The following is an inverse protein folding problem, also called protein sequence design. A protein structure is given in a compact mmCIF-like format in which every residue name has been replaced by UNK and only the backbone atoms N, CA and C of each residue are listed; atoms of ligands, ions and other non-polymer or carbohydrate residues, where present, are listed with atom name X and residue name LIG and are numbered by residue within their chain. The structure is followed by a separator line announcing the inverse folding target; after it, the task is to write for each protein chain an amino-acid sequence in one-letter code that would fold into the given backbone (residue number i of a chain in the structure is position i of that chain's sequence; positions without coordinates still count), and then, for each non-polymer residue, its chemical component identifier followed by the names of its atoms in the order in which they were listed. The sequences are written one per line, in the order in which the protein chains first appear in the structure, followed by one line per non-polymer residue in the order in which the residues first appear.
data_IF_706974699687
#
_entry.id   IF_706974699687
#
_cell.length_a   1.000
_cell.length_b   1.000
_cell.length_c   1.000
_cell.angle_alpha   90.00
_cell.angle_beta   90.00
_cell.angle_gamma   90.00
#
_symmetry.space_group_name_H-M   'P 1'
#
loop_
_entity.id
_entity.type
_entity.pdbx_description
1 polymer ?
#
# COMPACT_ATOMS: atom_id res chain seq x y z
N UNK A 1 -9.66 50.88 7.90
CA UNK A 1 -10.47 49.93 8.27
C UNK A 1 -9.95 48.47 8.31
N UNK A 2 -9.59 47.95 9.09
CA UNK A 2 -8.89 46.64 9.61
C UNK A 2 -9.68 45.93 9.83
N UNK A 3 -9.86 45.00 9.00
CA UNK A 3 -10.78 44.04 9.01
C UNK A 3 -9.97 43.10 9.73
N UNK A 4 -10.80 43.13 11.26
CA UNK A 4 -9.72 41.55 12.11
C UNK A 4 -10.76 40.17 11.54
N UNK A 5 -10.11 39.48 10.58
CA UNK A 5 -10.36 38.14 10.47
C UNK A 5 -10.10 37.54 11.39
N UNK A 6 -11.34 37.58 12.00
CA UNK A 6 -11.23 36.19 13.13
C UNK A 6 -10.56 34.74 13.01
N UNK A 7 -9.42 34.61 13.62
CA UNK A 7 -8.42 33.13 13.00
C UNK A 7 -8.50 32.49 14.28
N UNK A 8 -9.79 32.11 14.44
CA UNK A 8 -10.90 31.33 15.65
C UNK A 8 -10.96 29.44 14.83
N UNK A 9 -10.02 29.29 14.55
CA UNK A 9 -9.81 27.98 13.93
C UNK A 9 -10.11 26.78 15.54
N UNK A 10 -11.34 26.49 15.01
CA UNK A 10 -11.45 25.06 16.13
C UNK A 10 -10.66 24.08 15.91
N UNK A 11 -10.60 22.93 17.25
CA UNK A 11 -9.55 21.84 16.97
C UNK A 11 -10.35 20.79 16.46
N UNK A 12 -11.59 21.08 15.80
CA UNK A 12 -12.19 20.20 15.41
C UNK A 12 -12.50 20.68 13.76
N UNK A 13 -11.84 22.08 13.33
CA UNK A 13 -11.54 22.21 12.10
C UNK A 13 -10.15 21.99 12.00
N UNK A 14 -9.25 22.11 12.49
CA UNK A 14 -8.17 21.74 12.35
C UNK A 14 -8.00 20.02 11.84
N UNK A 15 -8.54 19.43 12.85
CA UNK A 15 -8.74 17.69 12.89
C UNK A 15 -9.59 17.10 11.07
N UNK A 16 -10.44 17.89 10.94
CA UNK A 16 -11.52 17.74 10.23
C UNK A 16 -10.11 17.95 8.35
N UNK A 17 -10.05 19.21 8.67
CA UNK A 17 -8.40 19.22 7.21
C UNK A 17 -7.24 18.57 7.31
N UNK A 18 -6.70 18.02 8.62
CA UNK A 18 -5.79 17.26 9.14
C UNK A 18 -6.08 15.83 8.02
N UNK A 19 -7.42 15.64 8.49
CA UNK A 19 -7.91 13.99 7.84
C UNK A 19 -8.51 14.26 6.59
N UNK A 20 -8.96 15.42 5.84
CA UNK A 20 -8.98 15.38 4.61
C UNK A 20 -7.52 15.62 3.65
N UNK A 21 -6.25 15.93 4.55
CA UNK A 21 -4.96 15.93 3.28
C UNK A 21 -4.47 14.57 3.59
N UNK A 22 -4.92 13.70 5.17
CA UNK A 22 -4.31 12.24 5.13
C UNK A 22 -5.18 11.65 4.04
N UNK A 23 -6.34 11.62 4.28
CA UNK A 23 -7.27 10.65 2.78
C UNK A 23 -6.60 11.40 1.60
N UNK A 24 -6.38 12.38 1.55
CA UNK A 24 -5.59 12.80 0.14
C UNK A 24 -4.54 12.21 -0.02
N UNK A 25 -3.72 12.32 0.42
CA UNK A 25 -2.36 11.75 0.31
C UNK A 25 -2.30 10.06 0.32
N UNK A 26 -3.62 9.58 0.98
CA UNK A 26 -3.94 7.99 0.86
C UNK A 26 -4.01 7.85 -0.23
N UNK A 27 -4.98 8.58 -0.90
CA UNK A 27 -5.79 8.54 -2.06
C UNK A 27 -4.57 8.81 -3.48
N UNK A 28 -3.67 9.83 -3.35
CA UNK A 28 -2.71 9.99 -4.61
C UNK A 28 -1.71 8.97 -4.89
N UNK A 29 -1.41 8.15 -3.66
CA UNK A 29 -0.45 6.74 -2.68
C UNK A 29 -1.35 5.58 -3.77
N UNK A 30 -2.60 5.44 -3.86
CA UNK A 30 -3.33 4.07 -3.87
C UNK A 30 -3.73 4.12 -5.92
N UNK A 31 -2.91 5.53 -6.58
CA UNK A 31 -2.63 5.87 -7.64
C UNK A 31 -1.36 5.84 -8.70
N UNK A 32 -0.52 5.41 -7.35
CA UNK A 32 0.78 5.27 -7.56
C UNK A 32 1.37 3.12 -8.36
N UNK A 33 2.57 3.26 -9.00
CA UNK A 33 2.75 2.15 -9.88
C UNK A 33 4.15 1.65 -8.99
N UNK A 34 4.33 0.42 -8.24
CA UNK A 34 5.98 -0.31 -8.29
C UNK A 34 5.99 -0.57 -9.07
N UNK A 35 7.32 -0.33 -9.51
CA UNK A 35 8.07 -1.31 -10.57
C UNK A 35 8.95 -2.71 -10.21
N UNK A 36 8.69 -3.63 -10.13
CA UNK A 36 8.94 -4.85 -9.90
C UNK A 36 9.75 -6.00 -10.82
N UNK A 37 11.14 -6.47 -11.33
CA UNK A 37 11.39 -7.18 -12.29
C UNK A 37 11.15 -6.58 -13.71
N UNK A 38 11.25 -4.87 -13.80
CA UNK A 38 11.20 -4.60 -14.76
C UNK A 38 10.08 -4.26 -15.36
N UNK A 39 9.17 -4.87 -14.86
CA UNK A 39 7.30 -4.29 -14.99
C UNK A 39 6.24 -3.64 -14.00
N UNK A 40 5.85 -3.11 -13.88
CA UNK A 40 4.90 -2.45 -13.24
C UNK A 40 3.76 -3.09 -12.93
N UNK A 41 3.84 -2.55 -11.47
CA UNK A 41 2.14 -3.16 -11.11
C UNK A 41 1.54 -1.74 -10.22
N UNK A 42 0.33 -1.93 -10.42
CA UNK A 42 -0.49 -0.64 -10.15
C UNK A 42 -0.38 -0.82 -8.60
N UNK A 43 -0.88 -0.11 -8.14
CA UNK A 43 -0.84 -0.05 -6.02
C UNK A 43 -2.39 0.11 -5.68
N UNK A 44 -3.67 -0.20 -7.07
CA UNK A 44 -5.07 -0.45 -6.88
C UNK A 44 -5.30 -1.25 -5.95
N UNK A 45 -6.27 -1.25 -5.26
CA UNK A 45 -7.40 -2.17 -3.92
C UNK A 45 -7.24 -3.14 -4.52
N UNK A 46 -7.87 -3.88 -5.91
CA UNK A 46 -7.73 -5.36 -7.23
C UNK A 46 -6.38 -5.75 -6.70
N UNK A 47 -5.21 -5.10 -6.95
CA UNK A 47 -4.40 -5.86 -7.01
C UNK A 47 -3.51 -6.51 -5.49
N UNK A 48 -3.56 -5.33 -4.57
CA UNK A 48 -3.40 -5.60 -3.63
C UNK A 48 -4.11 -6.68 -2.85
N UNK A 49 -5.25 -7.17 -2.78
CA UNK A 49 -6.18 -7.81 -2.77
C UNK A 49 -5.84 -9.57 -3.28
N UNK A 50 -5.38 -8.89 -4.59
CA UNK A 50 -5.01 -10.41 -5.11
C UNK A 50 -3.42 -10.90 -5.03
N UNK A 51 -2.68 -9.60 -4.52
CA UNK A 51 -1.18 -10.25 -4.18
C UNK A 51 -1.23 -10.79 -2.44
N UNK A 52 -2.09 -9.90 -2.09
CA UNK A 52 -2.29 -10.92 -0.49
C UNK A 52 -2.75 -11.64 -0.42
N UNK A 53 -3.62 -12.20 -1.35
CA UNK A 53 -4.78 -13.53 -1.09
C UNK A 53 -3.69 -14.60 -1.84
N UNK A 54 -2.34 -14.48 -2.93
CA UNK A 54 -1.38 -14.97 -3.19
C UNK A 54 -0.26 -15.69 -1.82
N UNK A 55 -0.12 -14.27 -1.36
CA UNK A 55 0.70 -14.55 -0.07
C UNK A 55 0.05 -15.17 1.26
N UNK A 56 -1.27 -14.78 1.13
CA UNK A 56 -1.58 -15.77 2.46
C UNK A 56 -1.42 -17.38 1.93
N UNK A 57 -2.11 -17.38 0.83
CA UNK A 57 -2.40 -19.27 0.14
C UNK A 57 -0.36 -19.77 0.61
N UNK A 58 0.27 -18.61 0.09
CA UNK A 58 2.18 -19.38 0.52
C UNK A 58 2.35 -19.45 2.13
N UNK A 59 1.49 -18.56 2.82
CA UNK A 59 2.09 -18.80 4.10
C UNK A 59 1.35 -19.73 5.02
N UNK A 60 0.11 -20.42 4.66
CA UNK A 60 -0.45 -21.52 5.04
C UNK A 60 0.71 -22.67 5.71
N UNK A 61 0.60 -23.51 6.33
CA UNK A 61 1.43 -24.72 6.80
C UNK A 61 1.25 -25.93 5.54
N UNK A 62 2.63 -25.72 4.84
CA UNK A 62 2.03 -26.64 3.99
C UNK A 62 1.81 -26.02 2.54
N UNK A 63 1.34 -24.68 2.46
CA UNK A 63 1.03 -23.83 1.30
C UNK A 63 2.94 -23.50 0.79
N UNK A 64 2.53 -23.73 -0.76
CA UNK A 64 3.52 -23.62 -1.73
C UNK A 64 3.10 -23.32 -2.96
N UNK A 65 3.87 -21.80 -3.47
CA UNK A 65 2.91 -21.48 -4.44
C UNK A 65 2.86 -22.37 -5.80
N UNK A 66 1.97 -22.58 -6.39
CA UNK A 66 1.79 -23.66 -7.88
C UNK A 66 2.93 -23.22 -8.51
N UNK A 67 4.09 -24.61 -9.09
CA UNK A 67 5.36 -24.46 -10.03
C UNK A 67 4.71 -23.23 -11.21
N UNK A 68 5.62 -22.76 -11.64
CA UNK A 68 5.30 -21.57 -12.34
C UNK A 68 4.26 -20.21 -12.18
N UNK A 69 4.12 -20.17 -10.68
CA UNK A 69 2.86 -18.82 -10.61
C UNK A 69 3.50 -17.90 -11.02
N UNK A 70 2.54 -17.33 -11.96
CA UNK A 70 2.57 -16.15 -12.51
C UNK A 70 1.97 -15.04 -12.10
N UNK A 71 2.49 -13.49 -12.31
CA UNK A 71 1.64 -12.83 -12.12
C UNK A 71 1.39 -11.66 -13.38
N UNK A 72 0.31 -11.16 -13.31
CA UNK A 72 0.43 -10.33 -14.83
C UNK A 72 0.11 -9.06 -13.93
N UNK A 73 1.63 -7.94 -14.77
CA UNK A 73 2.05 -6.69 -14.40
C UNK A 73 0.38 -5.47 -15.25
N UNK A 74 0.51 -4.30 -14.87
CA UNK A 74 -0.20 -3.19 -15.23
C UNK A 74 -0.09 -3.41 -17.18
N UNK A 75 1.25 -3.40 -17.31
CA UNK A 75 1.93 -3.29 -18.95
C UNK A 75 1.09 -5.08 -19.72
N UNK A 76 0.77 -5.84 -19.32
CA UNK A 76 0.17 -7.13 -19.51
C UNK A 76 1.06 -8.22 -19.62
N UNK A 77 2.35 -7.88 -18.76
CA UNK A 77 3.12 -8.83 -18.90
C UNK A 77 2.92 -10.47 -17.72
N UNK A 78 3.22 -10.94 -18.11
CA UNK A 78 3.50 -12.05 -17.06
C UNK A 78 4.75 -12.20 -16.29
N UNK A 79 4.50 -12.40 -15.08
CA UNK A 79 5.81 -12.36 -14.86
C UNK A 79 5.66 -13.45 -13.31
N UNK A 80 7.17 -14.49 -13.57
CA UNK A 80 7.51 -15.49 -12.96
C UNK A 80 7.92 -15.19 -11.60
N UNK A 81 6.94 -15.60 -10.27
CA UNK A 81 7.47 -14.97 -8.77
C UNK A 81 8.15 -16.36 -7.77
N UNK A 82 8.78 -16.36 -7.51
CA UNK A 82 9.01 -17.62 -6.44
C UNK A 82 8.07 -16.49 -5.22
N UNK A 83 8.24 -17.80 -4.19
CA UNK A 83 7.31 -17.38 -2.53
C UNK A 83 7.91 -16.37 -2.03
N UNK A 84 9.65 -16.04 -2.20
CA UNK A 84 10.04 -14.99 -1.32
C UNK A 84 10.12 -13.97 -2.56
N UNK A 85 9.63 -13.83 -3.42
CA UNK A 85 9.66 -12.56 -4.49
C UNK A 85 8.26 -12.17 -4.40
N UNK A 86 7.06 -12.79 -3.93
CA UNK A 86 6.03 -12.47 -3.96
C UNK A 86 6.11 -11.80 -2.51
N UNK A 87 6.36 -12.01 -1.75
CA UNK A 87 6.93 -11.72 -0.12
C UNK A 87 7.25 -10.05 -0.27
N UNK A 88 8.48 -10.15 -0.75
CA UNK A 88 9.19 -9.35 -1.44
C UNK A 88 8.01 -7.98 -2.11
N UNK A 89 7.56 -8.49 -3.09
CA UNK A 89 6.68 -7.61 -3.63
C UNK A 89 5.40 -7.08 -2.74
N UNK A 90 4.67 -8.12 -2.02
CA UNK A 90 3.82 -7.58 -0.82
C UNK A 90 4.51 -6.94 -0.17
N UNK A 91 5.39 -7.03 0.55
CA UNK A 91 5.99 -5.87 1.34
C UNK A 91 6.32 -4.10 0.59
N UNK A 92 6.64 -4.41 -0.74
CA UNK A 92 6.63 -3.55 -1.56
C UNK A 92 5.33 -2.34 -1.52
N UNK A 93 4.33 -3.06 -1.67
CA UNK A 93 3.46 -3.11 -1.70
C UNK A 93 2.70 -2.15 -0.40
N UNK A 94 2.61 -2.93 0.60
CA UNK A 94 1.89 -2.69 1.88
C UNK A 94 3.37 -2.24 3.01
N UNK A 95 4.54 -1.93 2.34
CA UNK A 95 5.69 -1.52 3.20
C UNK A 95 5.72 -0.34 4.35
N UNK A 96 4.68 0.68 3.45
CA UNK A 96 4.38 1.91 4.05
C UNK A 96 3.19 2.00 4.80
N UNK A 97 2.15 0.93 4.89
CA UNK A 97 1.47 0.81 6.61
C UNK A 97 1.96 0.04 7.52
N UNK A 98 3.11 -0.24 7.54
CA UNK A 98 3.31 -1.31 8.72
C UNK A 98 4.97 -0.30 9.29
N UNK A 99 4.99 -0.04 8.20
CA UNK A 99 6.32 0.84 9.28
C UNK A 99 5.75 1.81 9.95
N UNK A 100 4.64 2.30 9.80
CA UNK A 100 3.90 3.21 10.81
C UNK A 100 3.30 2.90 11.96
N UNK A 101 3.77 1.87 12.35
CA UNK A 101 2.12 1.12 13.53
C UNK A 101 3.38 0.17 14.36
N UNK A 102 4.75 -0.20 14.33
CA UNK A 102 5.58 -0.25 15.44
C UNK A 102 5.74 0.90 16.26
N UNK A 103 4.71 1.04 17.58
CA UNK A 103 5.45 1.67 18.47
C UNK A 103 6.97 1.26 19.26
N UNK A 104 7.80 2.14 19.00
CA UNK A 104 9.05 1.80 19.55
C UNK A 104 9.41 1.44 21.38
N UNK A 105 7.96 1.46 21.79
CA UNK A 105 7.93 1.29 23.48
C UNK A 105 7.93 -0.47 23.57
N UNK A 106 8.14 -1.04 22.91
CA UNK A 106 7.56 -2.49 23.64
C UNK A 106 9.08 -2.95 22.90
N UNK A 107 10.21 -2.58 23.22
CA UNK A 107 11.97 -3.44 23.83
C UNK A 107 11.76 -3.70 25.39
#
# INVERSE_FOLDING_TARGET
MNVVRKLLITADEVRARRIDEIDALCGERLSGKVVFKGASFDIDDKNRLNIMSAVLSAMVPGGVLPQGFTMQSSDKKEIALSSEELFFLQTALTGWIYLTSVHPEMR
#
